data_IF_187448309490
#
_entry.id   IF_187448309490
#
_cell.length_a   1.000
_cell.length_b   1.000
_cell.length_c   1.000
_cell.angle_alpha   90.00
_cell.angle_beta   90.00
_cell.angle_gamma   90.00
#
_symmetry.space_group_name_H-M   'P 1'
#
loop_
_entity.id
_entity.type
_entity.pdbx_description
1 polymer ?
#
# COMPACT_ATOMS: atom_id res chain seq x y z
N UNK A 1 15.02 3.65 33.33
CA UNK A 1 13.28 4.46 33.47
C UNK A 1 13.16 4.98 31.76
N UNK A 2 12.15 5.37 31.50
CA UNK A 2 11.27 6.07 30.46
C UNK A 2 11.45 7.10 30.54
N UNK A 3 12.09 8.34 30.06
CA UNK A 3 11.70 9.70 30.54
C UNK A 3 11.08 10.35 29.47
N UNK A 4 9.48 10.70 29.99
CA UNK A 4 8.40 11.21 29.29
C UNK A 4 8.42 12.55 29.45
N UNK A 5 9.52 13.19 28.32
CA UNK A 5 9.77 14.67 28.34
C UNK A 5 9.51 15.36 27.37
N UNK A 6 8.95 15.97 26.93
CA UNK A 6 8.49 16.56 25.89
C UNK A 6 9.64 17.25 25.23
N UNK A 7 10.04 17.08 23.97
CA UNK A 7 11.38 17.08 23.07
C UNK A 7 11.16 18.15 22.17
N UNK A 8 11.76 19.58 21.99
CA UNK A 8 11.49 20.82 21.24
C UNK A 8 12.43 20.33 20.14
N UNK A 9 13.40 19.31 20.36
CA UNK A 9 14.40 19.07 18.83
C UNK A 9 13.73 18.49 17.90
N UNK A 10 12.10 18.29 18.56
CA UNK A 10 11.21 17.19 17.10
C UNK A 10 10.44 18.24 16.23
N UNK A 11 10.65 19.48 16.55
CA UNK A 11 10.06 20.95 15.51
C UNK A 11 10.38 20.86 14.22
N UNK A 12 11.47 20.55 14.26
CA UNK A 12 11.99 20.74 12.77
C UNK A 12 11.61 19.31 12.09
N UNK A 13 11.43 18.21 12.71
CA UNK A 13 10.75 17.00 11.71
C UNK A 13 9.29 17.28 11.38
N UNK A 14 8.59 17.79 12.78
CA UNK A 14 7.19 17.87 12.66
C UNK A 14 6.88 18.45 10.93
N UNK A 15 7.62 20.29 11.54
CA UNK A 15 7.54 21.17 9.97
C UNK A 15 7.89 20.88 8.78
N UNK A 16 9.27 19.87 8.85
CA UNK A 16 9.73 18.82 7.66
C UNK A 16 8.59 18.31 6.43
N UNK A 17 7.85 17.57 7.55
CA UNK A 17 6.56 16.47 7.54
C UNK A 17 5.26 17.35 6.79
N UNK A 18 4.97 18.78 7.34
CA UNK A 18 4.05 19.68 6.72
C UNK A 18 4.78 20.07 5.40
N UNK A 19 5.83 19.88 5.11
CA UNK A 19 6.50 20.71 4.24
C UNK A 19 6.31 19.85 2.92
N UNK A 20 6.69 18.41 3.48
CA UNK A 20 6.53 17.18 2.57
C UNK A 20 4.81 17.40 1.91
N UNK A 21 3.98 17.42 2.96
CA UNK A 21 2.75 17.27 2.78
C UNK A 21 2.16 18.40 1.54
N UNK A 22 2.17 19.62 1.72
CA UNK A 22 2.74 20.61 0.96
C UNK A 22 3.05 20.30 -0.62
N UNK A 23 4.21 20.37 -0.46
CA UNK A 23 4.84 19.87 -1.78
C UNK A 23 4.25 18.22 -2.18
N UNK A 24 3.60 17.48 -1.70
CA UNK A 24 2.96 16.19 -2.05
C UNK A 24 1.92 16.67 -2.56
N UNK A 25 1.03 17.88 -2.05
CA UNK A 25 -0.58 17.91 -2.86
C UNK A 25 -0.36 19.15 -3.80
N UNK A 26 0.53 19.96 -4.19
CA UNK A 26 1.47 20.60 -4.96
C UNK A 26 1.71 19.91 -6.06
N UNK A 27 2.53 18.69 -6.10
CA UNK A 27 2.80 17.86 -7.21
C UNK A 27 1.42 16.74 -7.76
N UNK A 28 0.22 16.92 -6.86
CA UNK A 28 -0.52 15.92 -6.92
C UNK A 28 -0.10 14.55 -6.63
N UNK A 29 0.93 14.19 -5.79
CA UNK A 29 1.77 13.08 -5.30
C UNK A 29 1.55 11.89 -4.24
N UNK A 30 0.14 11.43 -4.26
CA UNK A 30 -0.40 10.56 -3.50
C UNK A 30 0.95 9.91 -2.79
N UNK A 31 2.06 9.82 -3.09
CA UNK A 31 2.77 8.70 -2.32
C UNK A 31 3.59 9.64 -1.43
N UNK A 32 4.28 10.59 -2.06
CA UNK A 32 4.45 11.77 -1.06
C UNK A 32 4.05 12.41 0.11
N UNK A 33 2.29 12.40 -0.18
CA UNK A 33 1.72 12.84 1.03
C UNK A 33 1.36 11.82 1.96
N UNK A 34 1.74 10.13 1.76
CA UNK A 34 1.20 9.51 3.04
C UNK A 34 2.56 9.19 3.82
N UNK A 35 3.79 9.39 2.41
CA UNK A 35 5.18 9.88 3.42
C UNK A 35 5.18 10.80 4.28
N UNK A 36 4.69 12.12 4.17
CA UNK A 36 5.26 12.86 5.25
C UNK A 36 3.69 12.57 6.38
N UNK A 37 2.76 12.22 6.45
CA UNK A 37 1.96 11.53 7.61
C UNK A 37 2.59 10.35 8.19
N UNK A 38 3.47 9.91 8.06
CA UNK A 38 4.11 8.80 8.67
C UNK A 38 5.34 9.63 9.54
N UNK A 39 6.50 10.36 8.79
CA UNK A 39 6.89 11.38 9.64
C UNK A 39 6.59 12.15 10.15
N UNK A 40 5.24 12.62 10.29
CA UNK A 40 4.10 13.46 10.95
C UNK A 40 4.04 12.76 12.32
N UNK A 41 3.43 11.49 12.36
CA UNK A 41 2.95 11.08 13.25
C UNK A 41 4.35 10.58 14.65
N UNK A 42 5.76 10.49 13.71
CA UNK A 42 6.64 9.99 14.33
C UNK A 42 7.30 11.58 14.99
N UNK A 43 7.66 12.36 14.39
CA UNK A 43 7.74 13.65 14.96
C UNK A 43 6.70 14.24 15.91
N UNK A 44 5.54 13.82 16.13
CA UNK A 44 4.68 14.12 16.71
C UNK A 44 4.70 13.37 18.10
N UNK A 45 4.86 12.09 18.22
CA UNK A 45 5.42 10.82 19.27
C UNK A 45 6.12 11.44 19.88
N UNK A 46 7.77 12.28 19.20
CA UNK A 46 9.07 12.65 19.24
C UNK A 46 8.95 13.28 20.58
N UNK A 47 7.84 14.66 19.90
CA UNK A 47 7.61 16.03 20.11
C UNK A 47 6.84 16.06 21.57
N UNK A 48 5.95 15.22 21.52
CA UNK A 48 4.79 14.89 22.94
C UNK A 48 5.76 14.12 24.14
N UNK A 49 6.22 13.26 23.61
CA UNK A 49 6.85 11.92 24.70
C UNK A 49 8.62 11.70 24.68
N UNK A 50 8.82 12.47 23.52
CA UNK A 50 10.44 12.70 23.59
C UNK A 50 11.20 11.47 22.75
N UNK A 51 12.47 11.39 22.73
CA UNK A 51 13.28 10.47 21.91
C UNK A 51 13.48 8.80 22.38
N UNK A 52 13.70 8.53 23.40
CA UNK A 52 13.25 7.68 24.46
C UNK A 52 11.90 7.00 24.30
N UNK A 53 10.70 7.20 23.95
CA UNK A 53 9.24 6.64 23.44
C UNK A 53 9.59 5.98 22.01
N UNK A 54 10.39 6.98 20.75
CA UNK A 54 10.46 6.05 19.74
C UNK A 54 11.36 4.94 19.74
N UNK A 55 12.26 5.18 20.84
CA UNK A 55 13.05 3.65 21.10
C UNK A 55 11.88 2.31 21.11
N UNK A 56 11.58 2.55 22.72
CA UNK A 56 10.27 1.97 22.72
C UNK A 56 8.78 1.13 21.35
N UNK A 57 8.88 2.57 20.61
CA UNK A 57 7.72 2.29 19.77
C UNK A 57 8.40 1.57 18.34
N UNK A 58 9.98 1.51 18.10
CA UNK A 58 10.61 1.07 16.92
C UNK A 58 9.86 0.05 16.49
N UNK A 59 9.27 -1.05 17.21
CA UNK A 59 8.34 -2.13 16.18
C UNK A 59 6.75 -1.53 15.76
N UNK A 60 6.41 -1.00 16.38
CA UNK A 60 4.88 -0.18 16.07
C UNK A 60 5.18 0.78 14.79
N UNK A 61 6.00 1.63 15.08
CA UNK A 61 6.25 2.84 14.28
C UNK A 61 6.92 2.16 12.74
N UNK A 62 7.68 1.04 12.73
CA UNK A 62 8.89 0.07 12.06
C UNK A 62 7.47 -0.45 10.84
N UNK A 63 6.66 -0.70 11.84
CA UNK A 63 5.24 -1.51 11.41
C UNK A 63 4.01 -1.11 10.61
N UNK A 64 4.12 0.37 10.88
CA UNK A 64 3.40 1.19 10.39
C UNK A 64 3.69 1.66 9.22
N UNK A 65 4.80 2.08 8.50
CA UNK A 65 5.76 2.03 7.21
C UNK A 65 5.13 1.03 6.26
N UNK A 66 4.89 -0.65 6.97
CA UNK A 66 4.04 -1.22 5.85
C UNK A 66 3.10 -0.47 5.39
N UNK A 67 2.04 0.35 5.86
CA UNK A 67 0.74 0.92 5.57
C UNK A 67 1.39 1.75 4.17
N UNK A 68 2.81 2.01 4.00
CA UNK A 68 2.41 2.94 2.78
C UNK A 68 2.41 1.96 1.58
N UNK A 69 2.09 2.18 0.40
CA UNK A 69 0.84 1.70 -0.68
C UNK A 69 3.20 2.01 -0.84
N UNK A 70 3.22 1.36 -2.21
CA UNK A 70 4.85 1.04 -3.07
C UNK A 70 4.58 2.62 -3.89
N UNK A 71 5.35 2.96 -4.29
CA UNK A 71 5.84 3.85 -5.54
C UNK A 71 5.31 3.29 -6.72
N UNK A 72 4.43 3.78 -7.57
CA UNK A 72 3.76 3.27 -8.99
C UNK A 72 4.98 2.56 -9.82
N UNK A 73 6.21 3.31 -9.86
CA UNK A 73 7.45 2.07 -10.63
C UNK A 73 7.86 1.18 -10.21
N UNK A 74 7.93 0.85 -8.35
CA UNK A 74 8.20 -0.10 -7.90
C UNK A 74 7.31 -1.22 -8.42
N UNK A 75 5.83 -0.79 -7.53
CA UNK A 75 4.50 -1.47 -7.88
C UNK A 75 4.85 -2.30 -9.56
N UNK A 76 4.54 -1.52 -10.38
CA UNK A 76 4.70 -1.87 -12.15
C UNK A 76 5.63 -2.87 -12.06
N UNK A 77 6.72 -3.09 -11.39
CA UNK A 77 8.21 -3.32 -11.93
C UNK A 77 8.50 -4.77 -11.51
N UNK A 78 7.63 -5.20 -9.77
CA UNK A 78 7.54 -6.16 -9.10
C UNK A 78 6.02 -7.14 -9.55
N UNK A 79 5.33 -6.29 -9.98
CA UNK A 79 4.02 -7.22 -10.73
C UNK A 79 4.03 -7.43 -11.79
N UNK A 80 4.92 -6.98 -12.76
CA UNK A 80 4.39 -7.37 -14.08
C UNK A 80 5.39 -8.77 -14.20
N UNK A 81 6.34 -9.38 -13.57
CA UNK A 81 6.91 -10.74 -13.57
C UNK A 81 6.34 -11.84 -12.77
N UNK A 82 5.73 -10.87 -11.78
CA UNK A 82 4.89 -11.48 -11.25
C UNK A 82 3.55 -12.51 -11.69
N UNK A 83 2.89 -11.60 -12.37
CA UNK A 83 1.74 -11.85 -13.28
C UNK A 83 2.41 -12.96 -14.34
N UNK A 84 3.62 -12.38 -15.19
CA UNK A 84 4.00 -13.34 -16.51
C UNK A 84 4.48 -15.15 -15.53
N UNK A 85 5.09 -14.65 -14.19
CA UNK A 85 5.45 -16.35 -13.55
C UNK A 85 3.83 -17.01 -13.60
N UNK A 86 3.02 -16.34 -12.88
CA UNK A 86 1.87 -16.46 -12.07
C UNK A 86 1.20 -16.83 -13.62
N UNK A 87 1.13 -16.56 -14.82
CA UNK A 87 0.68 -16.86 -16.27
C UNK A 87 1.14 -18.24 -16.31
N UNK A 88 2.54 -18.28 -16.69
CA UNK A 88 3.26 -19.52 -17.04
C UNK A 88 2.74 -20.90 -16.22
N UNK A 89 2.73 -20.33 -14.70
CA UNK A 89 2.42 -21.75 -13.98
C UNK A 89 0.90 -21.70 -13.78
N UNK A 90 0.12 -21.16 -14.14
CA UNK A 90 -1.01 -21.57 -14.36
C UNK A 90 -1.20 -22.38 -15.26
N UNK A 91 -0.71 -22.43 -16.45
CA UNK A 91 -1.34 -22.80 -17.68
C UNK A 91 -0.36 -24.10 -18.21
N UNK A 92 0.74 -24.24 -17.04
CA UNK A 92 1.09 -25.38 -16.80
C UNK A 92 0.22 -26.31 -15.97
N UNK A 93 -0.52 -25.97 -14.95
CA UNK A 93 -1.38 -26.39 -14.39
C UNK A 93 -2.68 -26.70 -14.81
N UNK A 94 -2.99 -26.06 -15.73
CA UNK A 94 -4.34 -26.50 -16.54
C UNK A 94 -4.36 -27.35 -17.57
N UNK A 95 -3.11 -27.36 -18.41
CA UNK A 95 -2.47 -28.46 -19.26
C UNK A 95 -2.51 -29.62 -18.46
N UNK A 96 -2.04 -29.60 -17.23
CA UNK A 96 -1.72 -30.95 -16.56
C UNK A 96 -3.20 -31.75 -16.15
N UNK A 97 -4.19 -30.76 -16.39
CA UNK A 97 -5.79 -30.82 -15.55
C UNK A 97 -6.41 -31.03 -17.19
N UNK A 98 -5.77 -31.00 -18.18
CA UNK A 98 -6.59 -31.56 -19.59
C UNK A 98 -7.18 -30.76 -20.01
N UNK A 99 -6.67 -29.48 -19.86
CA UNK A 99 -7.79 -28.12 -20.35
C UNK A 99 -6.46 -27.16 -21.18
N UNK A 100 -6.95 -27.00 -22.84
CA UNK A 100 -6.48 -26.52 -23.54
C UNK A 100 -6.28 -24.88 -23.21
N UNK A 101 -5.07 -24.49 -23.20
CA UNK A 101 -5.06 -22.72 -22.82
C UNK A 101 -3.80 -22.37 -23.34
N UNK A 102 -3.99 -21.49 -24.01
CA UNK A 102 -2.97 -20.88 -24.51
C UNK A 102 -2.85 -19.34 -24.24
N UNK A 103 -1.39 -18.92 -23.81
CA UNK A 103 -0.73 -17.94 -23.68
C UNK A 103 -0.06 -16.68 -24.05
N UNK A 104 -0.16 -15.68 -23.84
CA UNK A 104 0.48 -14.32 -24.47
C UNK A 104 0.51 -13.05 -23.42
N UNK A 105 1.34 -13.02 -23.15
CA UNK A 105 2.22 -12.47 -21.90
C UNK A 105 1.58 -12.99 -20.60
N UNK A 106 0.54 -11.72 -20.21
CA UNK A 106 -0.43 -12.42 -18.58
C UNK A 106 -1.66 -12.67 -19.13
N UNK A 107 -2.16 -12.71 -20.75
CA UNK A 107 -3.24 -13.53 -20.86
C UNK A 107 -3.12 -14.56 -21.17
N UNK A 108 -3.94 -15.41 -20.79
CA UNK A 108 -4.75 -16.67 -21.13
C UNK A 108 -5.69 -16.95 -21.29
N UNK A 109 -5.81 -17.83 -23.17
CA UNK A 109 -6.92 -18.08 -23.29
C UNK A 109 -7.35 -19.52 -23.20
N UNK A 110 -8.61 -19.76 -22.96
CA UNK A 110 -9.01 -21.02 -22.99
C UNK A 110 -10.06 -21.60 -23.90
N UNK A 111 -10.28 -20.47 -24.99
CA UNK A 111 -10.95 -20.76 -26.11
C UNK A 111 -12.18 -20.67 -25.89
N UNK A 112 -13.24 -20.22 -25.20
CA UNK A 112 -14.24 -20.14 -24.57
C UNK A 112 -14.51 -18.76 -23.49
N UNK A 113 -13.22 -18.42 -23.16
CA UNK A 113 -12.83 -17.25 -22.41
C UNK A 113 -11.44 -16.74 -21.68
N UNK A 114 -10.89 -15.69 -21.95
CA UNK A 114 -9.78 -14.77 -21.95
C UNK A 114 -9.32 -14.85 -20.54
N UNK A 115 -8.77 -15.22 -19.46
CA UNK A 115 -8.56 -14.57 -18.19
C UNK A 115 -7.11 -13.88 -18.29
N UNK A 116 -7.02 -12.64 -18.13
CA UNK A 116 -6.65 -11.44 -18.02
C UNK A 116 -5.93 -11.30 -16.72
N UNK A 117 -4.97 -11.48 -16.47
CA UNK A 117 -3.96 -11.68 -15.13
C UNK A 117 -3.61 -9.80 -15.21
N UNK A 118 -4.71 -8.98 -15.25
CA UNK A 118 -4.85 -7.72 -14.36
C UNK A 118 -4.42 -7.47 -12.92
N UNK A 119 -5.13 -6.17 -13.05
CA UNK A 119 -4.71 -5.26 -11.61
C UNK A 119 -5.35 -6.98 -10.58
N UNK A 120 -6.51 -7.70 -10.62
CA UNK A 120 -7.05 -8.28 -9.99
C UNK A 120 -6.15 -9.75 -8.96
N UNK A 121 -5.24 -9.78 -9.81
CA UNK A 121 -4.38 -11.56 -9.88
C UNK A 121 -3.13 -10.87 -10.15
N UNK A 122 -2.38 -10.08 -9.76
CA UNK A 122 -1.38 -8.97 -10.02
C UNK A 122 -0.10 -9.52 -9.18
N UNK A 123 0.04 -10.68 -8.14
CA UNK A 123 0.72 -11.40 -7.46
C UNK A 123 0.74 -10.61 -6.00
N UNK A 124 0.97 -8.89 -5.71
CA UNK A 124 0.73 -8.12 -4.95
C UNK A 124 0.43 -8.26 -4.03
N UNK A 125 -1.28 -8.17 -4.72
CA UNK A 125 -2.55 -8.34 -3.63
C UNK A 125 -2.62 -9.32 -2.80
N UNK A 126 -1.85 -10.42 -2.69
CA UNK A 126 -1.61 -11.45 -1.50
C UNK A 126 -0.53 -11.22 -0.95
N UNK A 127 0.76 -11.20 -1.69
CA UNK A 127 2.10 -10.63 -1.14
C UNK A 127 1.92 -9.77 -0.30
N UNK A 128 1.56 -8.86 -0.18
CA UNK A 128 1.83 -7.85 0.79
C UNK A 128 0.49 -7.45 2.01
N UNK A 129 -0.42 -8.38 2.00
CA UNK A 129 -1.47 -8.64 3.30
C UNK A 129 -0.91 -9.61 3.88
N UNK A 130 -0.16 -10.57 3.12
CA UNK A 130 0.27 -11.88 3.92
C UNK A 130 1.82 -11.50 4.72
N UNK A 131 3.12 -10.92 3.54
CA UNK A 131 3.73 -10.43 4.53
C UNK A 131 3.94 -9.24 5.58
N UNK A 132 2.90 -8.49 5.53
CA UNK A 132 2.20 -7.32 6.77
C UNK A 132 1.54 -8.31 7.35
N UNK A 133 0.94 -9.22 7.97
CA UNK A 133 0.35 -10.48 8.41
C UNK A 133 1.67 -11.16 9.18
N UNK A 134 2.60 -11.10 8.45
CA UNK A 134 3.58 -12.31 8.39
C UNK A 134 4.40 -11.55 9.53
N UNK A 135 4.74 -10.56 9.79
CA UNK A 135 6.29 -9.31 9.86
C UNK A 135 5.16 -9.55 11.69
N UNK A 136 3.93 -9.15 11.99
CA UNK A 136 3.12 -8.91 12.95
C UNK A 136 3.23 -9.96 13.55
N UNK A 137 2.78 -11.08 12.86
CA UNK A 137 2.61 -12.91 13.44
C UNK A 137 4.24 -13.34 14.47
N UNK A 138 5.27 -13.20 13.18
CA UNK A 138 6.69 -13.65 13.70
C UNK A 138 7.42 -12.81 14.48
N UNK A 139 6.63 -11.29 14.95
CA UNK A 139 7.16 -10.84 16.09
C UNK A 139 7.13 -10.98 17.20
N UNK A 140 5.57 -11.94 17.36
CA UNK A 140 5.20 -11.75 18.77
C UNK A 140 4.80 -13.58 18.63
N UNK A 141 5.42 -14.37 17.78
CA UNK A 141 5.45 -15.56 17.60
C UNK A 141 6.74 -16.46 17.86
N UNK A 142 7.68 -15.93 17.41
CA UNK A 142 9.11 -16.15 17.24
C UNK A 142 9.88 -15.61 18.65
N UNK A 143 10.99 -16.34 19.30
CA UNK A 143 11.91 -15.61 19.82
C UNK A 143 13.21 -15.40 19.54
N UNK A 144 13.48 -16.16 18.22
CA UNK A 144 14.74 -16.09 17.57
C UNK A 144 14.55 -15.38 16.14
N UNK A 145 15.22 -14.62 16.37
CA UNK A 145 15.31 -13.83 14.99
C UNK A 145 15.01 -14.18 13.51
N UNK A 146 16.38 -15.38 13.39
CA UNK A 146 16.22 -16.01 12.32
C UNK A 146 14.93 -16.90 11.88
N UNK A 147 14.20 -16.93 13.06
CA UNK A 147 12.80 -17.92 12.42
C UNK A 147 12.04 -17.14 12.09
N UNK A 148 12.03 -15.77 12.80
CA UNK A 148 11.33 -14.62 12.06
C UNK A 148 11.51 -14.35 10.40
N UNK A 149 12.83 -14.27 10.37
CA UNK A 149 13.18 -13.97 9.15
C UNK A 149 12.88 -15.26 8.23
N UNK A 150 12.70 -16.06 8.47
CA UNK A 150 12.68 -17.39 7.48
C UNK A 150 11.42 -17.38 7.76
N UNK A 151 9.92 -17.16 8.41
CA UNK A 151 8.59 -17.25 8.31
C UNK A 151 8.28 -15.96 7.60
N UNK A 152 8.84 -14.51 7.65
CA UNK A 152 8.92 -13.44 6.83
C UNK A 152 8.65 -14.16 5.13
N UNK A 153 9.92 -14.62 5.47
CA UNK A 153 11.01 -15.02 3.82
C UNK A 153 9.61 -16.00 3.26
N UNK A 154 9.06 -16.61 4.39
CA UNK A 154 8.20 -17.76 3.51
C UNK A 154 6.78 -17.06 2.95
N UNK A 155 6.42 -15.80 3.69
CA UNK A 155 5.07 -15.49 2.72
C UNK A 155 4.87 -15.09 1.47
N UNK A 156 5.94 -14.91 0.95
CA UNK A 156 6.31 -14.26 -0.37
C UNK A 156 6.24 -15.62 -1.46
N UNK A 157 6.91 -17.17 -1.37
CA UNK A 157 6.51 -18.24 -1.90
C UNK A 157 5.33 -18.36 -2.28
N UNK A 158 4.67 -18.34 -0.78
CA UNK A 158 3.28 -18.73 -0.43
C UNK A 158 2.31 -18.26 -0.92
N UNK A 159 1.89 -16.66 -0.69
CA UNK A 159 1.47 -15.93 -1.70
C UNK A 159 1.46 -15.99 -3.39
N UNK A 160 2.76 -16.45 -3.65
CA UNK A 160 3.03 -16.24 -5.23
C UNK A 160 2.00 -17.62 -5.82
N UNK A 161 2.64 -18.58 -4.78
CA UNK A 161 1.86 -20.01 -5.37
C UNK A 161 0.45 -20.43 -5.09
N UNK A 162 -0.13 -19.44 -4.32
CA UNK A 162 -1.86 -19.17 -3.63
C UNK A 162 -2.72 -18.56 -4.88
N UNK A 163 -1.37 -17.50 -5.67
CA UNK A 163 -1.79 -16.56 -6.53
C UNK A 163 -2.36 -17.49 -8.19
N UNK A 164 -0.67 -18.09 -8.09
CA UNK A 164 -0.84 -19.29 -9.41
C UNK A 164 -2.05 -20.78 -9.50
N UNK A 165 -2.28 -21.07 -7.97
CA UNK A 165 -3.16 -22.04 -8.01
C UNK A 165 -4.58 -21.06 -7.94
N UNK A 166 -5.24 -20.43 -7.63
CA UNK A 166 -6.28 -19.16 -8.03
C UNK A 166 -6.54 -19.10 -9.41
N UNK A 167 -5.50 -18.96 -10.33
CA UNK A 167 -5.22 -17.89 -11.31
C UNK A 167 -6.03 -19.83 -12.27
N UNK A 168 -5.12 -20.64 -11.99
CA UNK A 168 -5.40 -21.86 -12.66
C UNK A 168 -7.07 -22.38 -12.36
N UNK A 169 -7.69 -21.94 -10.90
CA UNK A 169 -8.31 -22.40 -10.38
C UNK A 169 -9.92 -21.85 -11.02
N UNK A 170 -9.76 -20.73 -11.54
CA UNK A 170 -10.26 -19.90 -12.12
C UNK A 170 -10.98 -19.72 -13.34
N UNK A 171 -10.06 -20.81 -14.25
CA UNK A 171 -9.90 -20.83 -15.30
C UNK A 171 -10.49 -22.97 -15.15
N UNK A 172 -10.01 -23.32 -14.15
CA UNK A 172 -10.92 -24.58 -13.99
C UNK A 172 -12.41 -24.47 -13.87
N UNK A 173 -13.25 -23.32 -13.41
CA UNK A 173 -14.57 -22.77 -12.84
C UNK A 173 -15.02 -22.28 -14.10
N UNK A 174 -14.21 -22.10 -14.90
CA UNK A 174 -14.81 -21.01 -16.84
C UNK A 174 -15.19 -22.66 -17.15
N UNK A 175 -14.44 -23.05 -17.26
CA UNK A 175 -14.53 -24.89 -17.97
C UNK A 175 -16.17 -25.30 -17.17
N UNK A 176 -16.28 -25.45 -16.50
CA UNK A 176 -17.19 -26.50 -15.54
C UNK A 176 -18.63 -25.53 -15.20
N UNK A 177 -18.66 -24.61 -15.40
CA UNK A 177 -19.76 -23.34 -14.16
C UNK A 177 -19.43 -22.08 -15.39
N UNK A 178 -19.37 -21.98 -16.66
CA UNK A 178 -18.98 -21.20 -17.35
C UNK A 178 -18.18 -19.90 -17.28
N UNK A 179 -18.43 -18.85 -17.91
CA UNK A 179 -17.73 -17.35 -17.70
C UNK A 179 -18.08 -16.67 -16.84
N UNK A 180 -19.54 -17.05 -16.28
CA UNK A 180 -19.75 -15.91 -15.17
C UNK A 180 -19.35 -16.26 -14.09
N UNK A 181 -19.12 -17.43 -14.08
CA UNK A 181 -18.29 -18.12 -12.92
C UNK A 181 -16.78 -17.33 -12.49
N UNK A 182 -16.14 -16.83 -13.72
CA UNK A 182 -15.20 -16.45 -13.90
C UNK A 182 -14.70 -15.40 -13.40
N UNK A 183 -15.91 -14.31 -13.92
CA UNK A 183 -15.61 -12.80 -13.35
C UNK A 183 -16.66 -12.31 -12.36
N UNK A 184 -17.41 -13.46 -11.80
CA UNK A 184 -18.90 -12.68 -10.80
C UNK A 184 -18.20 -12.86 -9.11
N UNK A 185 -19.38 -13.17 -8.83
CA UNK A 185 -18.98 -13.49 -7.10
C UNK A 185 -18.07 -14.03 -6.57
N UNK A 186 -17.90 -15.63 -7.86
CA UNK A 186 -16.78 -16.53 -7.15
C UNK A 186 -15.74 -16.05 -7.92
N UNK A 187 -15.03 -14.66 -8.40
CA UNK A 187 -14.18 -14.42 -8.63
C UNK A 187 -13.51 -13.37 -7.51
N UNK A 188 -14.49 -12.91 -6.30
CA UNK A 188 -14.33 -12.02 -5.47
C UNK A 188 -14.13 -12.89 -4.30
N UNK A 189 -15.55 -14.10 -4.31
CA UNK A 189 -15.12 -14.85 -3.20
C UNK A 189 -13.86 -15.81 -3.12
N UNK A 190 -13.51 -15.87 -4.12
CA UNK A 190 -12.41 -17.01 -4.25
C UNK A 190 -11.10 -16.23 -3.78
N UNK A 191 -10.97 -15.02 -4.06
CA UNK A 191 -10.09 -14.45 -3.47
C UNK A 191 -9.87 -14.12 -2.14
N UNK A 192 -10.61 -14.24 -1.16
CA UNK A 192 -10.99 -14.39 0.40
C UNK A 192 -10.39 -15.57 0.61
N UNK A 193 -10.94 -16.69 -0.09
CA UNK A 193 -11.26 -17.91 0.65
C UNK A 193 -9.76 -18.43 0.26
N UNK A 194 -8.69 -18.11 -0.74
CA UNK A 194 -7.49 -18.05 -0.97
C UNK A 194 -6.51 -17.66 0.08
N UNK A 195 -6.31 -16.24 0.37
CA UNK A 195 -5.91 -15.58 1.13
C UNK A 195 -6.26 -16.58 2.86
N UNK A 196 -7.51 -16.88 3.31
CA UNK A 196 -7.59 -17.49 4.50
C UNK A 196 -6.95 -18.58 4.10
N UNK A 197 -6.67 -19.64 2.80
CA UNK A 197 -5.88 -20.66 3.06
C UNK A 197 -4.56 -20.38 3.74
N UNK A 198 -4.05 -19.16 2.48
CA UNK A 198 -2.62 -18.89 2.70
C UNK A 198 -2.33 -18.47 4.22
N UNK A 199 -3.25 -17.97 5.00
CA UNK A 199 -3.01 -18.03 6.76
C UNK A 199 -2.97 -18.36 7.77
N UNK A 200 -4.00 -20.10 7.17
CA UNK A 200 -4.16 -20.99 7.57
C UNK A 200 -2.57 -21.63 7.39
N UNK A 201 -2.27 -22.00 6.64
CA UNK A 201 -1.17 -22.70 6.26
C UNK A 201 0.55 -22.12 6.36
N UNK A 202 0.41 -20.27 6.71
CA UNK A 202 1.56 -20.08 7.60
C UNK A 202 1.36 -20.24 9.05
N UNK A 203 0.06 -20.26 8.86
CA UNK A 203 -0.34 -20.30 10.93
C UNK A 203 0.54 -21.86 11.51
N UNK A 204 0.37 -22.44 10.71
CA UNK A 204 0.90 -23.99 10.50
C UNK A 204 2.44 -24.01 10.23
N UNK A 205 2.78 -23.52 9.37
CA UNK A 205 4.19 -22.90 9.04
C UNK A 205 5.18 -22.44 10.28
N UNK A 206 4.49 -21.43 10.68
CA UNK A 206 4.73 -20.73 12.35
C UNK A 206 4.58 -21.51 13.41
N UNK A 207 4.04 -22.37 13.58
CA UNK A 207 3.62 -23.81 14.42
C UNK A 207 4.87 -24.54 14.32
N UNK A 208 5.54 -25.11 13.17
CA UNK A 208 6.33 -25.99 12.88
C UNK A 208 7.55 -25.44 13.16
N UNK A 209 8.00 -24.10 13.05
CA UNK A 209 9.13 -23.16 12.79
C UNK A 209 9.32 -23.48 14.64
N UNK A 210 8.29 -22.47 15.28
CA UNK A 210 8.33 -22.49 16.78
C UNK A 210 8.83 -23.91 17.32
N UNK A 211 8.51 -25.21 16.90
CA UNK A 211 9.58 -26.39 17.58
C UNK A 211 10.27 -26.61 17.07
N UNK A 212 10.78 -25.94 15.80
CA UNK A 212 12.47 -26.62 15.67
C UNK A 212 13.33 -26.44 16.29
N UNK A 213 14.19 -27.04 16.69
CA UNK A 213 15.37 -26.91 17.45
C UNK A 213 16.04 -25.71 17.22
N UNK A 214 16.05 -24.44 18.14
CA UNK A 214 17.31 -23.21 17.87
C UNK A 214 18.36 -23.49 18.23
N UNK A 215 19.43 -23.91 18.12
CA UNK A 215 21.01 -23.91 18.35
C UNK A 215 21.34 -22.23 18.60
N UNK A 216 21.15 -22.19 19.68
CA UNK A 216 21.50 -20.73 20.71
C UNK A 216 19.80 -20.95 21.55
N UNK A 217 20.14 -20.92 23.13
CA UNK A 217 19.18 -20.03 23.55
C UNK A 217 20.02 -18.28 23.34
N UNK A 218 19.36 -17.94 22.74
CA UNK A 218 19.47 -16.61 22.59
C UNK A 218 18.57 -15.80 24.20
N UNK A 219 19.77 -15.64 25.17
CA UNK A 219 19.13 -15.10 26.39
C UNK A 219 17.97 -14.59 26.49
N UNK A 220 17.06 -15.45 26.77
CA UNK A 220 15.28 -14.86 26.75
C UNK A 220 15.76 -13.32 27.73
N UNK A 221 15.12 -12.69 26.69
CA UNK A 221 14.89 -11.43 27.51
C UNK A 221 14.42 -11.73 28.82
N UNK A 222 14.88 -11.64 29.55
CA UNK A 222 14.41 -10.98 30.96
C UNK A 222 13.23 -10.24 31.02
N UNK A 223 12.19 -11.16 31.59
CA UNK A 223 11.00 -10.10 31.49
C UNK A 223 11.60 -9.12 32.36
N UNK A 224 11.59 -7.57 31.53
CA UNK A 224 11.79 -6.52 32.08
C UNK A 224 10.47 -6.07 33.01
N UNK A 225 10.87 -6.67 34.14
CA UNK A 225 9.74 -6.16 35.36
C UNK A 225 9.63 -4.49 35.26
N UNK A 226 9.11 -3.99 33.89
CA UNK A 226 8.82 -2.85 34.26
C UNK A 226 8.17 -2.09 35.35
N UNK A 227 8.61 -2.31 36.27
CA UNK A 227 8.20 -1.72 37.38
C UNK A 227 7.79 0.34 36.81
N UNK A 228 6.13 -0.09 36.77
CA UNK A 228 5.55 1.05 36.20
C UNK A 228 5.41 2.22 37.47
N UNK A 229 6.35 2.91 37.43
CA UNK A 229 6.09 3.80 38.52
C UNK A 229 5.03 4.63 37.68
N UNK A 230 3.80 5.38 38.61
CA UNK A 230 2.81 5.57 37.45
C UNK A 230 2.82 7.20 38.27
N UNK A 231 4.17 7.50 37.78
CA UNK A 231 4.57 9.40 37.57
C UNK A 231 3.75 9.75 36.65
N UNK A 232 2.66 10.02 36.49
CA UNK A 232 1.82 10.64 35.66
C UNK A 232 2.23 12.00 35.47
N UNK A 233 3.41 12.16 34.54
CA UNK A 233 3.62 13.75 34.02
C UNK A 233 2.86 14.26 32.95
N UNK A 234 1.88 15.03 33.78
CA UNK A 234 1.58 15.88 32.96
C UNK A 234 2.06 16.38 31.20
N UNK A 235 1.25 16.57 30.25
CA UNK A 235 2.07 17.00 29.22
C UNK A 235 2.06 18.37 29.12
N UNK A 236 2.93 19.67 29.05
CA UNK A 236 2.85 20.68 29.45
C UNK A 236 2.30 21.45 28.19
N UNK A 237 1.02 22.21 28.47
CA UNK A 237 -0.04 22.76 27.89
C UNK A 237 0.65 23.52 26.42
N UNK A 238 1.70 24.23 26.58
CA UNK A 238 2.57 24.59 24.85
C UNK A 238 2.70 23.57 24.50
N UNK A 239 2.94 22.34 24.78
CA UNK A 239 3.14 20.76 23.62
C UNK A 239 1.71 20.55 23.33
N UNK A 240 0.66 20.48 23.49
CA UNK A 240 -0.47 20.66 23.24
C UNK A 240 -0.98 21.22 22.54
N UNK A 241 -0.92 22.66 22.90
CA UNK A 241 -1.55 24.11 22.05
C UNK A 241 -0.42 23.84 20.45
N UNK A 242 0.61 23.61 20.41
CA UNK A 242 1.80 23.52 19.31
C UNK A 242 1.31 22.26 18.43
N UNK A 243 1.09 20.91 19.26
CA UNK A 243 0.72 19.88 18.69
C UNK A 243 -0.55 20.17 17.50
N UNK A 244 -1.83 20.47 18.23
CA UNK A 244 -3.25 20.77 18.11
C UNK A 244 -3.01 21.77 16.80
N UNK A 245 -2.33 23.22 16.96
CA UNK A 245 -2.17 23.92 15.56
C UNK A 245 -1.29 23.54 14.62
N UNK A 246 -0.34 22.29 14.84
CA UNK A 246 0.35 21.49 13.98
C UNK A 246 -0.37 20.80 13.09
N UNK A 247 -1.33 20.02 14.11
CA UNK A 247 -2.63 19.48 13.05
C UNK A 247 -3.77 20.24 11.97
N UNK A 248 -4.27 21.01 13.18
CA UNK A 248 -5.17 21.96 12.46
C UNK A 248 -4.80 22.94 11.39
N UNK A 249 -3.33 23.68 11.10
CA UNK A 249 -3.20 24.24 10.35
C UNK A 249 -2.45 23.55 9.22
N UNK A 250 -1.92 22.24 9.11
CA UNK A 250 -1.57 21.59 7.79
C UNK A 250 -2.75 21.33 6.91
N UNK A 251 -3.93 21.28 6.55
CA UNK A 251 -5.39 21.19 6.27
C UNK A 251 -5.47 22.68 5.32
N UNK A 252 -5.52 23.53 6.14
CA UNK A 252 -5.61 25.34 5.73
C UNK A 252 -4.34 25.27 4.96
N UNK A 253 -3.15 25.50 5.47
CA UNK A 253 -1.53 25.76 4.92
C UNK A 253 -2.11 24.91 2.87
N UNK A 254 -2.46 23.37 3.01
CA UNK A 254 -2.25 22.95 2.17
C UNK A 254 -3.71 23.18 1.32
N UNK A 255 -4.80 23.82 1.51
CA UNK A 255 -5.31 24.71 0.47
C UNK A 255 -5.16 26.17 0.11
N UNK A 256 -4.73 26.55 1.16
CA UNK A 256 -4.28 28.29 0.98
C UNK A 256 -3.20 27.82 -0.61
N UNK A 257 -2.21 27.26 -0.41
CA UNK A 257 -1.52 26.85 -1.32
C UNK A 257 -1.67 26.29 -2.39
N UNK A 258 -2.64 25.07 -2.40
CA UNK A 258 -3.21 24.66 -3.52
C UNK A 258 -4.60 25.54 -4.11
N UNK A 259 -4.85 26.65 -3.84
CA UNK A 259 -5.63 26.78 -4.38
C UNK A 259 -5.29 27.61 -5.62
N UNK A 260 -4.52 27.28 -6.60
CA UNK A 260 -4.53 28.25 -8.30
C UNK A 260 -6.02 28.67 -8.54
N UNK A 261 -5.92 30.45 -8.47
CA UNK A 261 -7.25 30.84 -8.64
C UNK A 261 -7.84 30.71 -10.16
N UNK A 262 -9.14 30.68 -10.50
CA UNK A 262 -9.07 30.02 -12.32
C UNK A 262 -8.44 31.05 -12.78
N UNK A 263 -7.41 31.36 -13.71
CA UNK A 263 -6.95 32.75 -14.45
C UNK A 263 -8.12 32.55 -15.29
N UNK A 264 -8.70 33.67 -15.55
CA UNK A 264 -9.65 34.41 -16.49
C UNK A 264 -8.91 34.33 -17.82
N UNK A 265 -9.47 33.83 -18.76
CA UNK A 265 -8.67 33.97 -20.01
C UNK A 265 -8.87 35.30 -20.47
N UNK A 266 -7.85 36.19 -20.92
CA UNK A 266 -8.20 37.65 -21.51
C UNK A 266 -8.68 38.08 -22.54
N UNK A 267 -9.47 36.79 -23.58
CA UNK A 267 -9.90 36.73 -24.82
C UNK A 267 -10.30 35.21 -24.99
N UNK A 268 -11.56 34.66 -25.25
CA UNK A 268 -12.82 33.96 -25.73
C UNK A 268 -10.91 33.18 -26.76
N UNK A 269 -11.69 31.79 -26.34
CA UNK A 269 -10.78 30.68 -27.15
C UNK A 269 -11.30 30.72 -28.77
N UNK A 270 -12.26 31.45 -28.96
CA UNK A 270 -12.92 31.83 -30.50
C UNK A 270 -11.93 32.89 -31.03
N UNK A 271 -10.74 33.14 -30.25
CA UNK A 271 -9.56 34.02 -31.21
C UNK A 271 -8.56 33.63 -31.11
N UNK A 272 -8.28 32.06 -30.53
CA UNK A 272 -7.35 31.15 -30.74
C UNK A 272 -6.75 31.04 -32.40
N UNK A 273 -5.55 31.42 -32.24
CA UNK A 273 -5.32 31.19 -34.02
C UNK A 273 -5.34 29.82 -34.47
N UNK A 274 -5.79 29.45 -35.62
CA UNK A 274 -6.50 28.19 -36.08
C UNK A 274 -4.97 27.95 -37.32
N UNK A 275 -4.05 29.00 -37.26
CA UNK A 275 -3.03 28.38 -38.17
C UNK A 275 -1.96 29.19 -37.69
N UNK A 276 -0.81 28.08 -36.63
CA UNK A 276 0.68 28.26 -36.08
C UNK A 276 1.47 27.63 -36.34
N UNK A 277 2.23 28.12 -36.81
CA UNK A 277 3.90 27.52 -37.38
C UNK A 277 3.77 26.11 -38.16
N UNK A 278 3.19 26.29 -39.29
CA UNK A 278 2.52 25.04 -40.46
C UNK A 278 1.78 24.33 -39.63
N UNK A 279 1.04 24.65 -37.95
CA UNK A 279 -0.19 23.49 -37.92
C UNK A 279 -1.28 24.11 -38.19
N UNK A 280 -2.32 23.56 -38.66
CA UNK A 280 -3.37 23.95 -39.04
C UNK A 280 -4.36 22.87 -38.19
N UNK A 281 -5.53 23.78 -36.85
CA UNK A 281 -6.69 23.57 -36.19
C UNK A 281 -8.01 23.52 -37.06
N UNK A 282 -8.59 22.44 -36.88
CA UNK A 282 -10.44 22.81 -36.61
C UNK A 282 -10.97 23.03 -35.66
N UNK A 283 -11.87 24.18 -35.48
CA UNK A 283 -13.04 24.07 -34.32
C UNK A 283 -13.77 23.22 -34.86
N UNK A 284 -14.05 22.45 -33.59
CA UNK A 284 -15.29 21.17 -32.89
C UNK A 284 -15.75 21.88 -31.50
N UNK A 285 -17.09 21.11 -31.42
CA UNK A 285 -17.47 21.18 -30.21
C UNK A 285 -17.19 20.08 -29.17
N UNK A 286 -17.17 20.62 -27.95
CA UNK A 286 -16.88 19.40 -27.18
C UNK A 286 -17.98 18.85 -26.54
N UNK A 287 -18.16 17.58 -26.35
CA UNK A 287 -19.39 16.64 -25.58
C UNK A 287 -19.50 17.14 -24.23
N UNK A 288 -21.30 17.03 -23.57
CA UNK A 288 -21.41 18.04 -22.38
C UNK A 288 -20.68 17.07 -21.42
N UNK A 289 -20.66 15.72 -21.57
CA UNK A 289 -19.73 14.65 -20.56
C UNK A 289 -18.65 15.30 -20.15
N UNK A 290 -17.82 15.29 -21.57
CA UNK A 290 -16.55 15.25 -21.47
C UNK A 290 -16.18 17.26 -20.84
N UNK A 291 -17.11 17.94 -20.94
CA UNK A 291 -17.01 19.35 -20.66
C UNK A 291 -17.18 19.30 -19.12
N UNK A 292 -18.02 18.35 -18.59
CA UNK A 292 -18.31 18.32 -17.04
C UNK A 292 -17.07 17.64 -16.46
N UNK A 293 -16.60 16.22 -16.86
CA UNK A 293 -15.58 15.88 -16.38
C UNK A 293 -14.20 16.60 -16.15
N UNK A 294 -13.74 17.59 -17.20
CA UNK A 294 -13.00 18.50 -17.63
C UNK A 294 -12.72 19.67 -16.10
N UNK A 295 -14.05 19.28 -15.90
CA UNK A 295 -14.18 20.79 -14.80
C UNK A 295 -14.63 22.34 -15.86
N UNK A 296 -15.01 22.17 -17.33
CA UNK A 296 -15.16 23.27 -18.26
C UNK A 296 -15.87 24.27 -18.17
N UNK A 297 -16.91 24.21 -16.59
CA UNK A 297 -17.69 25.14 -16.42
C UNK A 297 -16.97 26.22 -15.48
N UNK A 298 -15.76 25.74 -14.66
CA UNK A 298 -15.03 26.46 -14.02
C UNK A 298 -14.06 27.48 -14.24
N UNK A 299 -14.14 27.22 -16.02
CA UNK A 299 -13.32 28.17 -17.17
C UNK A 299 -13.74 28.89 -17.69
N UNK A 300 -15.06 29.24 -17.85
CA UNK A 300 -15.87 29.80 -18.61
C UNK A 300 -17.15 30.84 -17.92
N UNK A 301 -16.94 32.17 -17.75
CA UNK A 301 -17.98 32.69 -17.25
C UNK A 301 -18.08 33.39 -18.35
#
# INVERSE_FOLDING_TARGET
MVNFDSDWRALPVVFFAILICVVGELGSELFTIRVSMLIFIIGLIWFIYGFQVLKVLRFPLAFLFLMLPLPGFIYRNLTFPLQIFSSIWSVKILHGLGISAFREGNVIDIGYTQLQVVDACNGLRYILPLFTLGVLFAYFTQKLNWKRIVLVAATIPLAIFANVVRIAGTGLAGKYWGTQAAEGFFHSFSGWAVFMLCAAFFGLLSIIVKYLPGGGAGKGAVPMTISYREDRKDIPWPVIVVSMISILSSPFIVNYVGRVPPVHLKQSLSTFPLEFAGWRGKKSTMAAQIWEQVGGQDYVI
#
